data_IF_670047736009
#
_entry.id   IF_670047736009
#
_cell.length_a   1.000
_cell.length_b   1.000
_cell.length_c   1.000
_cell.angle_alpha   90.00
_cell.angle_beta   90.00
_cell.angle_gamma   90.00
#
_symmetry.space_group_name_H-M   'P 1'
#
loop_
_entity.id
_entity.type
_entity.pdbx_description
1 polymer ?
#
# COMPACT_ATOMS: atom_id res chain seq x y z
N UNK A 1 12.44 7.31 -20.70
CA UNK A 1 12.26 8.34 -20.62
C UNK A 1 11.48 8.82 -19.53
N UNK A 2 11.69 10.11 -19.20
CA UNK A 2 11.70 10.55 -17.66
C UNK A 2 9.85 10.83 -17.04
N UNK A 3 9.29 10.76 -18.37
CA UNK A 3 7.44 10.75 -18.43
C UNK A 3 6.72 9.56 -17.82
N UNK A 4 8.08 8.11 -18.22
CA UNK A 4 7.46 6.88 -18.36
C UNK A 4 7.66 6.44 -16.47
N UNK A 5 8.74 7.27 -15.83
CA UNK A 5 8.95 6.85 -14.38
C UNK A 5 8.06 7.82 -13.77
N UNK A 6 7.60 9.19 -14.11
CA UNK A 6 6.39 9.94 -13.06
C UNK A 6 5.56 9.22 -13.10
N UNK A 7 4.78 8.63 -14.72
CA UNK A 7 3.67 7.69 -14.87
C UNK A 7 3.31 6.56 -13.83
N UNK A 8 4.63 5.92 -13.72
CA UNK A 8 4.59 4.80 -12.65
C UNK A 8 4.69 5.37 -11.31
N UNK A 9 5.36 5.92 -10.89
CA UNK A 9 5.25 6.36 -9.81
C UNK A 9 3.70 6.87 -9.29
N UNK A 10 2.80 7.93 -10.25
CA UNK A 10 1.95 7.85 -10.03
C UNK A 10 0.76 6.21 -9.99
N UNK A 11 1.00 5.45 -10.36
CA UNK A 11 0.16 4.25 -10.67
C UNK A 11 0.58 3.69 -9.57
N UNK A 12 1.93 3.91 -8.71
CA UNK A 12 2.05 3.16 -7.41
C UNK A 12 1.22 3.26 -6.26
N UNK A 13 0.93 5.18 -6.62
CA UNK A 13 0.59 6.17 -5.32
C UNK A 13 -0.96 5.69 -5.50
N UNK A 14 -1.77 5.51 -6.81
CA UNK A 14 -2.56 5.23 -6.36
C UNK A 14 -3.25 4.12 -6.43
N UNK A 15 -2.51 3.06 -6.37
CA UNK A 15 -2.68 1.75 -6.42
C UNK A 15 -2.87 1.53 -5.15
N UNK A 16 -2.09 2.11 -4.13
CA UNK A 16 -2.15 1.74 -2.13
C UNK A 16 -3.10 3.06 -2.17
N UNK A 17 -3.99 3.52 -3.20
CA UNK A 17 -4.66 5.00 -1.94
C UNK A 17 -4.26 5.82 -1.63
N UNK A 18 -3.37 6.67 -1.83
CA UNK A 18 -2.50 7.32 -0.99
C UNK A 18 -2.69 8.81 -1.92
N UNK A 19 -2.78 9.86 -1.55
CA UNK A 19 -2.91 11.24 -2.23
C UNK A 19 -1.70 11.56 -2.28
N UNK A 20 -1.15 12.64 -2.43
CA UNK A 20 0.25 13.35 -2.90
C UNK A 20 1.09 13.83 -1.36
N UNK A 21 0.16 14.07 -0.62
CA UNK A 21 0.31 14.74 1.08
C UNK A 21 1.12 13.45 1.71
N UNK A 22 0.10 12.39 1.65
CA UNK A 22 -0.02 11.10 2.50
C UNK A 22 1.44 10.21 1.76
N UNK A 23 1.34 10.22 0.49
CA UNK A 23 2.79 9.54 -0.10
C UNK A 23 4.39 10.56 0.13
N UNK A 24 4.20 11.75 0.08
CA UNK A 24 5.29 12.53 0.73
C UNK A 24 5.84 12.13 2.34
N UNK A 25 4.49 12.40 2.32
CA UNK A 25 5.02 11.94 4.48
C UNK A 25 5.51 10.94 4.74
N UNK A 26 5.03 9.59 3.91
CA UNK A 26 5.64 7.90 4.19
C UNK A 26 7.16 8.37 3.58
N UNK A 27 7.68 8.95 2.73
CA UNK A 27 8.99 9.29 1.82
C UNK A 27 9.85 10.50 2.94
N UNK A 28 9.25 10.86 3.80
CA UNK A 28 9.63 12.12 4.39
C UNK A 28 10.06 13.23 3.40
N UNK A 29 9.36 13.74 2.73
CA UNK A 29 9.04 15.07 1.91
C UNK A 29 8.08 15.53 1.57
N UNK A 30 8.50 16.75 1.64
CA UNK A 30 7.34 17.92 1.17
C UNK A 30 6.32 17.46 -0.10
N UNK A 31 4.59 17.10 -0.06
CA UNK A 31 3.95 17.63 -0.98
C UNK A 31 4.42 18.07 -2.25
N UNK A 32 5.01 19.29 -2.35
CA UNK A 32 5.96 20.26 -3.42
C UNK A 32 6.38 19.74 -4.52
N UNK A 33 7.40 18.52 -3.76
CA UNK A 33 8.67 17.88 -4.68
C UNK A 33 7.64 17.11 -4.68
N UNK A 34 6.62 16.19 -4.22
CA UNK A 34 6.30 14.99 -5.00
C UNK A 34 5.39 15.59 -6.12
N UNK A 35 4.74 16.65 -6.29
CA UNK A 35 3.56 17.58 -7.18
C UNK A 35 4.77 17.50 -8.18
N UNK A 36 5.86 18.55 -8.14
CA UNK A 36 6.46 18.59 -9.01
C UNK A 36 7.24 17.41 -10.01
N UNK A 37 7.63 16.61 -9.25
CA UNK A 37 7.97 14.97 -10.30
C UNK A 37 6.95 14.91 -10.87
N UNK A 38 5.50 14.45 -10.26
CA UNK A 38 4.77 13.93 -10.70
C UNK A 38 4.09 14.60 -12.39
N UNK A 39 4.16 15.90 -12.24
CA UNK A 39 3.99 16.92 -13.54
C UNK A 39 5.41 16.85 -14.21
N UNK A 40 6.20 16.42 -13.94
CA UNK A 40 7.55 15.60 -15.35
C UNK A 40 8.57 17.29 -14.90
N UNK A 41 8.01 18.16 -14.39
CA UNK A 41 9.09 19.63 -14.11
C UNK A 41 9.83 19.38 -13.38
N UNK A 42 10.60 18.29 -12.15
CA UNK A 42 11.72 17.90 -11.90
C UNK A 42 11.26 16.20 -11.61
N UNK A 43 12.69 15.86 -12.01
CA UNK A 43 13.05 14.23 -12.16
C UNK A 43 12.95 13.46 -10.34
N UNK A 44 12.34 12.39 -10.16
CA UNK A 44 12.40 11.64 -9.39
C UNK A 44 14.11 11.24 -8.76
N UNK A 45 14.65 11.40 -8.04
CA UNK A 45 16.12 10.78 -7.53
C UNK A 45 16.43 9.43 -7.46
N UNK A 46 17.46 9.25 -7.50
CA UNK A 46 17.63 7.50 -7.45
C UNK A 46 17.37 7.55 -6.16
N UNK A 47 17.49 7.93 -5.19
CA UNK A 47 17.17 7.77 -3.58
C UNK A 47 15.59 7.72 -3.08
N UNK A 48 14.76 8.65 -4.11
CA UNK A 48 13.71 8.62 -3.86
C UNK A 48 13.05 7.45 -4.56
N UNK A 49 13.36 6.87 -5.70
CA UNK A 49 12.68 5.89 -6.30
C UNK A 49 13.34 4.44 -5.67
N UNK A 50 14.56 4.46 -4.94
CA UNK A 50 14.73 3.20 -3.71
C UNK A 50 14.04 3.40 -2.40
N UNK A 51 13.69 4.67 -1.89
CA UNK A 51 12.87 4.77 -0.86
C UNK A 51 11.56 4.11 -1.18
N UNK A 52 10.94 4.74 -2.62
CA UNK A 52 9.76 3.90 -2.77
C UNK A 52 9.85 2.53 -2.81
N UNK A 53 10.41 1.91 -3.81
CA UNK A 53 10.77 0.75 -3.64
C UNK A 53 10.80 -0.11 -2.36
N UNK A 54 11.26 0.35 -1.36
CA UNK A 54 11.82 0.31 -0.06
C UNK A 54 10.44 0.31 1.16
N UNK A 55 10.00 1.01 0.64
CA UNK A 55 8.41 1.56 1.71
C UNK A 55 7.50 0.41 1.27
N UNK A 56 7.37 0.76 0.19
CA UNK A 56 5.93 0.56 -0.68
C UNK A 56 6.43 -1.23 -1.23
N UNK A 57 7.20 -1.71 -1.22
CA UNK A 57 7.58 -3.08 -1.57
C UNK A 57 6.95 -2.91 -3.17
N UNK A 58 7.93 -1.87 -4.13
CA UNK A 58 7.59 -1.89 -5.49
C UNK A 58 8.94 -2.12 -6.26
N UNK A 59 8.34 -3.04 -7.21
CA UNK A 59 9.84 -3.61 -7.89
C UNK A 59 10.44 -2.45 -8.62
N UNK A 60 11.67 -2.17 -7.78
CA UNK A 60 12.60 -0.90 -8.75
C UNK A 60 12.80 -1.11 -10.17
N UNK A 61 12.97 -2.41 -10.75
CA UNK A 61 13.15 -2.50 -12.09
C UNK A 61 12.01 -2.09 -12.99
N UNK A 62 10.69 -2.61 -12.11
CA UNK A 62 9.71 -1.77 -13.12
C UNK A 62 9.54 -0.71 -12.87
N UNK A 63 9.84 0.18 -11.22
CA UNK A 63 9.42 1.59 -11.60
C UNK A 63 10.42 2.15 -12.47
N UNK A 64 11.70 1.87 -12.71
CA UNK A 64 12.71 1.93 -13.57
C UNK A 64 12.46 2.03 -15.43
N UNK A 65 12.39 0.83 -14.93
CA UNK A 65 12.23 0.15 -16.38
C UNK A 65 10.57 0.21 -17.45
N UNK A 66 10.22 0.12 -16.38
CA UNK A 66 8.44 -0.87 -16.71
C UNK A 66 8.85 -2.25 -17.15
N UNK A 67 9.66 -2.94 -16.93
CA UNK A 67 9.54 -4.27 -16.99
C UNK A 67 9.71 -4.71 -15.56
N UNK A 68 8.72 -5.72 -15.36
CA UNK A 68 8.35 -6.89 -14.49
C UNK A 68 6.65 -6.36 -14.04
N UNK A 69 6.52 -6.92 -12.77
CA UNK A 69 5.43 -6.45 -11.86
C UNK A 69 5.99 -5.07 -11.15
N UNK A 70 4.53 -4.62 -11.29
CA UNK A 70 4.62 -3.19 -10.37
C UNK A 70 5.15 -3.64 -8.51
N UNK A 71 4.65 -4.74 -8.10
CA UNK A 71 5.17 -5.02 -6.86
C UNK A 71 5.55 -6.27 -6.53
N UNK A 72 6.76 -6.58 -5.66
CA UNK A 72 7.34 -7.62 -5.35
C UNK A 72 6.75 -8.77 -4.83
N UNK A 73 6.73 -10.13 -5.51
CA UNK A 73 5.92 -11.16 -5.37
C UNK A 73 5.74 -11.29 -3.93
N UNK A 74 6.58 -11.24 -2.87
CA UNK A 74 6.38 -11.46 -1.33
C UNK A 74 6.06 -10.23 -0.60
N UNK A 75 5.55 -9.55 -1.18
CA UNK A 75 5.22 -8.37 -0.81
C UNK A 75 3.88 -8.24 0.71
N UNK A 76 3.05 -9.33 0.15
CA UNK A 76 1.95 -9.88 0.75
C UNK A 76 2.51 -10.60 1.92
N UNK A 77 3.40 -11.40 1.87
CA UNK A 77 4.26 -12.01 3.32
C UNK A 77 4.74 -10.97 4.04
N UNK A 78 5.75 -10.18 3.54
CA UNK A 78 6.21 -9.21 4.02
C UNK A 78 5.86 -8.25 5.11
N UNK A 79 4.36 -7.70 4.58
CA UNK A 79 3.53 -7.04 5.34
C UNK A 79 2.78 -7.50 6.70
N UNK A 80 2.72 -9.54 6.07
CA UNK A 80 1.67 -9.76 7.25
C UNK A 80 3.42 -10.07 8.42
N UNK A 81 4.43 -10.54 7.65
CA UNK A 81 5.34 -10.54 8.91
C UNK A 81 5.37 -9.20 9.96
N UNK A 82 5.42 -7.87 9.34
CA UNK A 82 5.62 -6.97 10.37
C UNK A 82 4.67 -6.44 11.07
N UNK A 83 2.77 -7.06 10.47
CA UNK A 83 1.73 -7.17 11.59
C UNK A 83 2.10 -8.08 12.56
N UNK A 84 2.87 -9.69 12.26
CA UNK A 84 2.92 -10.26 13.08
C UNK A 84 3.62 -10.14 14.36
N UNK A 85 4.86 -9.03 13.84
CA UNK A 85 5.71 -8.75 14.90
C UNK A 85 5.13 -7.75 15.90
N UNK A 86 4.26 -6.29 15.29
CA UNK A 86 4.04 -5.54 16.02
C UNK A 86 3.05 -5.97 16.73
N UNK A 87 2.19 -6.61 16.15
CA UNK A 87 0.77 -6.76 17.37
C UNK A 87 0.35 -7.93 17.91
N UNK A 88 1.46 -9.10 18.04
CA UNK A 88 1.73 -10.04 18.14
C UNK A 88 1.02 -11.25 18.32
N UNK A 89 0.55 -11.10 17.15
CA UNK A 89 -0.52 -12.59 15.83
C UNK A 89 -0.13 -13.50 16.31
N UNK A 90 -1.02 -14.24 16.26
CA UNK A 90 -0.96 -15.94 16.27
C UNK A 90 -1.03 -16.82 15.24
N UNK A 91 -0.79 -17.76 14.92
CA UNK A 91 -1.50 -18.79 14.03
C UNK A 91 -2.76 -18.04 12.67
N UNK A 92 -3.90 -18.34 14.09
CA UNK A 92 -5.30 -18.27 13.73
C UNK A 92 -5.37 -16.46 13.55
N UNK A 93 -4.79 -15.50 14.01
CA UNK A 93 -4.93 -14.31 13.56
C UNK A 93 -4.68 -14.46 12.16
N UNK A 94 -3.52 -14.72 11.48
CA UNK A 94 -2.94 -14.65 10.31
C UNK A 94 -3.90 -15.29 9.99
N UNK A 95 -4.57 -16.63 9.91
CA UNK A 95 -5.38 -17.41 9.00
C UNK A 95 -6.46 -16.04 8.74
N UNK A 96 -7.50 -15.34 9.80
CA UNK A 96 -7.67 -14.85 9.50
C UNK A 96 -7.85 -13.49 8.45
N UNK A 97 -7.07 -13.10 8.75
CA UNK A 97 -5.89 -11.56 7.54
C UNK A 97 -6.33 -12.14 6.58
N UNK A 98 -5.40 -13.24 6.38
CA UNK A 98 -5.57 -14.25 4.71
C UNK A 98 -6.65 -14.53 4.25
N UNK A 99 -7.65 -14.85 4.94
CA UNK A 99 -8.44 -15.13 4.46
C UNK A 99 -9.99 -14.04 3.80
N UNK A 100 -9.68 -12.87 5.01
CA UNK A 100 -10.31 -11.70 4.64
C UNK A 100 -9.92 -11.15 3.02
N UNK A 101 -8.81 -11.13 3.27
CA UNK A 101 -7.76 -10.62 2.11
C UNK A 101 -8.64 -11.14 0.87
N UNK A 102 -8.44 -13.43 1.16
CA UNK A 102 -8.95 -13.56 -0.20
C UNK A 102 -10.28 -13.61 -0.85
N UNK A 103 -11.11 -13.20 0.17
CA UNK A 103 -12.68 -13.40 -0.06
C UNK A 103 -13.03 -12.19 -1.03
N UNK A 104 -13.68 -12.75 -1.96
CA UNK A 104 -14.65 -11.65 -2.98
C UNK A 104 -15.53 -10.65 -2.63
N UNK A 105 -15.59 -9.55 -3.10
CA UNK A 105 -16.13 -8.22 -2.69
C UNK A 105 -17.25 -8.40 -1.88
N UNK A 106 -17.90 -9.30 -2.38
CA UNK A 106 -19.34 -9.51 -1.83
C UNK A 106 -19.39 -10.37 -0.52
N UNK A 107 -18.46 -11.34 -0.23
CA UNK A 107 -18.27 -12.21 0.69
C UNK A 107 -17.43 -11.30 1.98
N UNK A 108 -16.69 -10.65 1.57
CA UNK A 108 -16.07 -9.72 1.97
C UNK A 108 -17.43 -8.61 3.19
N UNK A 109 -18.64 -7.96 1.94
CA UNK A 109 -19.78 -7.26 2.30
C UNK A 109 -20.82 -8.04 3.46
N UNK A 110 -20.70 -8.87 3.74
CA UNK A 110 -21.20 -10.57 3.88
C UNK A 110 -20.73 -9.89 5.64
N UNK A 111 -19.44 -10.57 5.53
CA UNK A 111 -18.63 -10.78 6.57
C UNK A 111 -18.76 -8.96 7.53
N UNK A 112 -18.62 -7.96 6.63
CA UNK A 112 -18.59 -6.45 7.08
C UNK A 112 -19.87 -6.27 8.09
N UNK A 113 -21.13 -6.89 7.07
CA UNK A 113 -22.06 -6.66 7.85
C UNK A 113 -22.59 -7.45 9.02
N UNK A 114 -21.62 -8.65 9.28
CA UNK A 114 -21.77 -9.87 10.48
C UNK A 114 -20.93 -8.41 11.56
N UNK A 115 -19.87 -8.24 11.46
CA UNK A 115 -18.93 -7.47 12.26
C UNK A 115 -19.60 -6.12 13.08
N UNK A 116 -20.40 -5.43 11.88
CA UNK A 116 -20.99 -4.17 12.01
C UNK A 116 -22.10 -4.29 13.40
N UNK A 117 -22.83 -5.53 13.19
CA UNK A 117 -23.66 -5.91 13.43
C UNK A 117 -23.37 -6.41 14.90
N UNK A 118 -22.55 -7.24 15.70
CA UNK A 118 -21.81 -7.71 16.72
C UNK A 118 -21.55 -6.11 17.13
N UNK A 119 -20.98 -5.03 16.47
CA UNK A 119 -20.15 -3.60 17.17
C UNK A 119 -21.26 -2.82 17.60
N UNK A 120 -22.38 -3.00 16.76
CA UNK A 120 -23.54 -1.84 17.58
C UNK A 120 -24.17 -2.61 18.76
N UNK A 121 -24.32 -3.91 18.48
CA UNK A 121 -24.97 -5.03 19.73
C UNK A 121 -24.57 -4.27 21.22
N UNK A 122 -22.79 -4.44 20.69
CA UNK A 122 -22.08 -4.08 21.96
C UNK A 122 -22.33 -3.14 22.17
N UNK A 123 -22.35 -1.87 21.35
CA UNK A 123 -22.61 -0.76 21.93
C UNK A 123 -24.09 -0.31 22.70
N UNK A 124 -24.79 -1.24 22.27
CA UNK A 124 -26.23 -1.32 23.05
C UNK A 124 -26.41 -1.55 24.29
N UNK A 125 -25.65 -2.16 24.96
CA UNK A 125 -25.45 -2.92 25.90
C UNK A 125 -25.19 -1.80 27.06
N UNK A 126 -24.82 -0.93 27.06
CA UNK A 126 -24.10 -0.25 27.74
C UNK A 126 -25.61 0.78 28.20
#
# INVERSE_FOLDING_TARGET
>A
MSNSIAKRVIEVRKAIHFNQTQFAERLNLQRSIISLCESGKREFSERTLRDISAIFSVNLEWLKTGEGEMFDEESEDVVIDALRAEYDLDEIDIDIIRTYISMAPLERQVFKNFIKGVSDKNKGER
#
